data_IF_620103361699
#
_entry.id   IF_620103361699
#
_cell.length_a   1.000
_cell.length_b   1.000
_cell.length_c   1.000
_cell.angle_alpha   90.00
_cell.angle_beta   90.00
_cell.angle_gamma   90.00
#
_symmetry.space_group_name_H-M   'P 1'
#
loop_
_entity.id
_entity.type
_entity.pdbx_description
1 polymer ?
#
# COMPACT_ATOMS: atom_id res chain seq x y z
N UNK A 1 -30.04 7.83 19.98
CA UNK A 1 -28.74 7.85 19.49
C UNK A 1 -28.92 8.24 18.17
N UNK A 2 -27.84 9.12 17.97
CA UNK A 2 -27.35 10.06 17.10
C UNK A 2 -26.98 9.30 15.16
N UNK A 3 -28.02 9.68 14.49
CA UNK A 3 -27.51 9.29 12.91
C UNK A 3 -26.56 10.24 12.73
N UNK A 4 -25.27 9.72 12.37
CA UNK A 4 -24.52 10.91 11.97
C UNK A 4 -24.04 9.86 10.34
N UNK A 5 -24.64 11.21 9.62
CA UNK A 5 -23.90 10.86 8.14
C UNK A 5 -22.82 10.46 7.61
N UNK A 6 -22.51 9.01 7.14
CA UNK A 6 -21.44 8.15 6.72
C UNK A 6 -21.05 9.27 5.35
N UNK A 7 -20.06 10.33 5.19
CA UNK A 7 -19.30 10.83 4.25
C UNK A 7 -18.70 9.55 3.40
N UNK A 8 -19.73 9.37 2.27
CA UNK A 8 -18.92 8.25 1.42
C UNK A 8 -17.45 8.70 0.70
N UNK A 9 -16.85 9.34 1.08
CA UNK A 9 -15.35 9.55 0.18
C UNK A 9 -15.07 8.41 0.28
N UNK A 10 -14.76 7.61 -0.53
CA UNK A 10 -13.94 5.93 -0.73
C UNK A 10 -12.91 7.17 -0.79
N UNK A 11 -11.25 6.08 -0.27
CA UNK A 11 -10.31 6.42 -0.92
C UNK A 11 -9.80 5.14 -1.05
N UNK A 12 -8.73 4.83 -2.15
CA UNK A 12 -7.91 4.42 -2.51
C UNK A 12 -6.80 3.84 -2.38
N UNK A 13 -5.93 2.98 -2.09
CA UNK A 13 -4.43 3.02 -1.73
C UNK A 13 -4.26 1.89 -2.64
N UNK A 14 -3.52 2.66 -3.93
CA UNK A 14 -2.58 1.79 -5.00
C UNK A 14 -1.07 1.04 -4.41
N UNK A 15 -0.53 0.30 -4.60
CA UNK A 15 0.49 -0.32 -3.95
C UNK A 15 1.41 -0.28 -5.33
N UNK A 16 3.02 -0.51 -5.27
CA UNK A 16 4.08 -0.97 -5.73
C UNK A 16 4.67 -2.15 -4.95
N UNK A 17 4.35 -2.79 -5.29
CA UNK A 17 5.43 -4.09 -4.51
C UNK A 17 6.45 -4.98 -5.17
N UNK A 18 7.44 -4.89 -4.86
CA UNK A 18 8.71 -5.57 -5.16
C UNK A 18 8.34 -7.44 -4.85
N UNK A 19 7.90 -7.84 -5.68
CA UNK A 19 7.72 -9.66 -5.63
C UNK A 19 8.85 -10.57 -5.34
N UNK A 20 9.72 -9.93 -5.51
CA UNK A 20 10.82 -10.69 -4.59
C UNK A 20 11.27 -10.45 -3.58
N UNK A 21 11.29 -9.27 -3.04
CA UNK A 21 11.69 -8.46 -1.68
C UNK A 21 10.12 -8.61 -0.76
N UNK A 22 9.30 -8.97 -1.28
CA UNK A 22 7.59 -8.66 -0.75
C UNK A 22 7.42 -6.99 -0.41
N UNK A 23 8.51 -6.04 -0.21
CA UNK A 23 8.52 -4.84 -0.05
C UNK A 23 7.35 -3.64 -0.16
N UNK A 24 6.84 -3.12 0.14
CA UNK A 24 6.55 -2.05 -0.80
C UNK A 24 7.27 -0.96 -1.22
N UNK A 25 7.34 -0.37 -2.64
CA UNK A 25 8.42 0.75 -2.91
C UNK A 25 8.10 1.75 -2.94
N UNK A 26 6.36 1.94 -3.53
CA UNK A 26 5.69 3.11 -3.22
C UNK A 26 4.10 2.56 -2.95
N UNK A 27 3.65 3.80 -2.49
CA UNK A 27 1.88 3.69 -2.44
C UNK A 27 1.45 4.96 -2.93
N UNK A 28 0.31 5.04 -3.70
CA UNK A 28 -0.69 6.59 -3.26
C UNK A 28 -1.80 6.20 -2.77
N UNK A 29 -2.48 7.61 -2.44
CA UNK A 29 -3.98 7.50 -1.98
C UNK A 29 -4.53 8.65 -3.20
N UNK A 30 -5.73 8.03 -3.21
CA UNK A 30 -7.12 8.67 -4.12
C UNK A 30 -8.08 8.15 -4.71
N UNK A 31 -8.12 8.10 -5.74
CA UNK A 31 -9.23 7.64 -6.77
C UNK A 31 -9.08 6.20 -7.33
N UNK A 32 -9.87 5.80 -8.21
CA UNK A 32 -9.69 4.74 -8.36
C UNK A 32 -9.36 5.04 -9.88
N UNK A 33 -8.64 5.73 -10.47
CA UNK A 33 -8.51 6.33 -11.76
C UNK A 33 -6.99 6.36 -12.41
N UNK A 34 -7.21 6.49 -13.97
CA UNK A 34 -5.47 6.30 -14.36
C UNK A 34 -4.50 7.54 -13.89
N UNK A 35 -5.55 8.81 -13.33
CA UNK A 35 -4.52 9.84 -13.13
C UNK A 35 -3.96 9.61 -11.66
N UNK A 36 -4.80 8.93 -10.42
CA UNK A 36 -4.29 8.75 -9.07
C UNK A 36 -3.05 7.44 -9.54
N UNK A 37 -3.09 6.42 -10.49
CA UNK A 37 -2.17 4.85 -10.99
C UNK A 37 -0.96 5.97 -11.86
N UNK A 38 -1.06 6.86 -12.48
CA UNK A 38 -0.06 8.02 -13.25
C UNK A 38 0.83 8.56 -12.14
N UNK A 39 0.62 9.09 -10.92
CA UNK A 39 1.08 9.68 -9.88
C UNK A 39 1.65 8.22 -8.84
N UNK A 40 1.48 7.34 -9.16
CA UNK A 40 2.39 5.93 -8.23
C UNK A 40 3.32 5.56 -9.59
N UNK A 41 2.79 5.45 -11.01
CA UNK A 41 4.74 5.37 -11.91
C UNK A 41 5.39 6.02 -11.89
N UNK A 42 4.60 7.52 -11.69
CA UNK A 42 5.70 8.65 -11.16
C UNK A 42 6.54 8.29 -10.35
N UNK A 43 6.73 7.81 -9.13
CA UNK A 43 7.35 7.75 -8.07
C UNK A 43 8.40 6.02 -8.76
N UNK A 44 8.17 5.52 -9.52
CA UNK A 44 8.44 4.52 -10.10
C UNK A 44 9.21 3.74 -10.79
N UNK A 45 8.89 4.87 -11.90
CA UNK A 45 9.36 5.22 -13.60
C UNK A 45 10.92 5.36 -13.37
N UNK A 46 11.67 5.84 -12.30
CA UNK A 46 13.18 5.47 -12.22
C UNK A 46 13.65 4.36 -12.02
N UNK A 47 12.95 2.99 -11.63
CA UNK A 47 13.06 1.67 -12.04
C UNK A 47 13.18 1.40 -13.80
N UNK A 48 14.56 1.47 -14.09
CA UNK A 48 13.97 1.17 -15.56
C UNK A 48 14.38 -0.12 -16.32
N UNK A 49 15.22 -1.10 -15.23
CA UNK A 49 15.11 -2.49 -15.50
C UNK A 49 14.06 -4.04 -14.52
N UNK A 50 12.98 -3.03 -14.90
CA UNK A 50 11.64 -3.79 -13.77
C UNK A 50 10.23 -3.89 -14.82
N UNK A 51 10.14 -5.29 -14.97
CA UNK A 51 8.49 -5.91 -15.53
C UNK A 51 7.53 -5.17 -13.94
N UNK A 52 6.07 -4.75 -14.40
CA UNK A 52 5.28 -4.70 -13.93
C UNK A 52 4.25 -5.47 -14.19
N UNK A 53 3.28 -6.35 -12.71
CA UNK A 53 2.90 -7.70 -13.20
C UNK A 53 1.06 -6.94 -12.78
N UNK A 54 0.29 -6.73 -13.43
CA UNK A 54 -1.28 -6.18 -12.93
C UNK A 54 -2.05 -7.09 -13.46
N UNK A 55 -3.40 -7.22 -12.85
CA UNK A 55 -4.60 -7.64 -12.97
C UNK A 55 -5.30 -6.76 -14.18
N UNK A 56 -6.11 -7.20 -14.81
CA UNK A 56 -6.54 -6.85 -16.36
C UNK A 56 -7.90 -5.23 -15.94
N UNK A 57 -6.94 -4.74 -15.02
CA UNK A 57 -7.51 -3.25 -14.96
C UNK A 57 -6.78 -2.14 -16.14
N UNK A 58 -7.69 -1.36 -17.03
CA UNK A 58 -7.75 -0.69 -17.94
C UNK A 58 -6.64 0.51 -17.67
N UNK A 59 -6.60 1.14 -16.41
CA UNK A 59 -5.96 2.02 -15.95
C UNK A 59 -4.47 2.11 -16.05
N UNK A 60 -4.10 0.27 -16.18
CA UNK A 60 -2.69 -0.01 -15.89
C UNK A 60 -2.04 -0.02 -17.49
N UNK A 61 -2.95 -0.32 -18.29
CA UNK A 61 -2.51 -0.60 -19.39
C UNK A 61 -2.58 0.46 -20.31
N UNK A 62 -3.08 2.09 -20.00
CA UNK A 62 -3.09 3.31 -20.68
C UNK A 62 -1.71 4.12 -19.77
N UNK A 63 -1.08 3.58 -18.75
CA UNK A 63 -0.14 4.66 -18.06
C UNK A 63 1.20 3.65 -17.89
N UNK A 64 1.20 2.18 -18.10
CA UNK A 64 2.43 1.37 -18.41
C UNK A 64 2.88 1.00 -19.55
N UNK A 65 4.74 1.09 -20.01
CA UNK A 65 5.10 0.88 -20.73
C UNK A 65 4.64 -0.59 -21.28
N UNK A 66 3.73 -0.51 -22.55
CA UNK A 66 3.59 -1.79 -23.18
C UNK A 66 4.60 -3.35 -23.26
N UNK A 67 5.74 -2.68 -23.26
CA UNK A 67 7.15 -3.72 -23.49
C UNK A 67 7.53 -4.15 -21.82
N UNK A 68 7.26 -3.11 -20.80
CA UNK A 68 7.36 -3.87 -19.26
C UNK A 68 6.28 -3.71 -18.86
N UNK A 69 5.03 -4.24 -19.54
CA UNK A 69 3.64 -4.50 -18.59
C UNK A 69 3.52 -6.17 -18.74
N UNK A 70 3.24 -6.72 -18.24
CA UNK A 70 2.60 -8.22 -17.92
C UNK A 70 1.62 -8.34 -17.33
N UNK A 71 0.30 -8.58 -17.93
CA UNK A 71 -1.32 -8.87 -17.59
C UNK A 71 -1.36 -10.53 -16.94
N UNK A 72 -1.48 -10.45 -16.03
CA UNK A 72 -2.14 -11.89 -15.09
C UNK A 72 -1.86 -12.07 -13.91
N UNK A 73 -2.55 -13.42 -13.56
CA UNK A 73 -2.67 -13.34 -11.88
C UNK A 73 -1.32 -14.47 -10.81
N UNK A 74 -0.74 -15.13 -11.86
CA UNK A 74 0.60 -15.79 -11.99
C UNK A 74 1.20 -15.15 -11.12
N UNK A 75 1.66 -13.40 -10.79
CA UNK A 75 2.57 -13.03 -10.46
C UNK A 75 2.24 -12.22 -9.40
N UNK A 76 0.60 -11.95 -9.63
CA UNK A 76 0.43 -11.08 -8.31
C UNK A 76 0.15 -11.51 -6.56
N UNK A 77 0.58 -12.68 -6.40
CA UNK A 77 0.19 -13.26 -5.22
C UNK A 77 0.86 -11.93 -4.35
N UNK A 78 1.98 -11.43 -4.64
CA UNK A 78 2.67 -10.97 -3.39
C UNK A 78 2.04 -9.54 -2.96
N UNK A 79 1.12 -9.01 -3.91
CA UNK A 79 0.53 -7.77 -3.69
C UNK A 79 -0.77 -7.99 -3.02
N UNK A 80 -1.35 -9.26 -3.16
CA UNK A 80 -2.32 -9.67 -2.83
C UNK A 80 -2.26 -10.19 -1.25
N UNK A 81 -0.70 -10.96 -0.46
CA UNK A 81 -0.47 -11.14 0.10
C UNK A 81 -0.05 -9.84 1.34
N UNK A 82 0.45 -9.00 0.36
CA UNK A 82 1.05 -7.56 1.18
C UNK A 82 -0.36 -6.52 1.30
N UNK A 83 -1.28 -6.40 0.70
CA UNK A 83 -2.80 -6.04 1.17
C UNK A 83 -3.60 -6.85 2.05
N UNK A 84 -3.71 -7.70 2.07
CA UNK A 84 -4.12 -8.49 3.10
C UNK A 84 -3.40 -8.73 4.65
N UNK A 85 -1.94 -8.17 4.45
CA UNK A 85 -1.42 -7.92 5.94
C UNK A 85 -1.42 -6.69 6.02
N UNK A 86 -1.58 -5.59 5.23
CA UNK A 86 -2.04 -4.20 5.67
C UNK A 86 -3.41 -4.30 6.73
N UNK A 87 -4.56 -5.07 5.92
CA UNK A 87 -5.69 -5.38 6.53
C UNK A 87 -5.51 -5.72 7.88
N UNK A 88 -4.99 -6.75 7.85
CA UNK A 88 -4.99 -7.83 9.60
C UNK A 88 -4.23 -6.63 10.52
N UNK A 89 -3.40 -6.49 10.35
CA UNK A 89 -2.59 -5.67 10.92
C UNK A 89 -2.89 -4.11 11.44
N UNK A 90 -3.50 -3.33 10.71
CA UNK A 90 -3.81 -2.22 10.24
C UNK A 90 -4.99 -1.78 10.59
N UNK A 91 -5.93 -1.91 12.01
CA UNK A 91 -7.28 -2.21 12.75
C UNK A 91 -7.97 -1.00 11.26
N UNK A 92 -7.30 0.81 11.43
CA UNK A 92 -7.87 1.30 10.69
C UNK A 92 -8.27 0.61 9.25
N UNK A 93 -7.71 -0.50 8.66
CA UNK A 93 -8.83 -0.94 7.45
C UNK A 93 -9.49 -1.62 7.30
N UNK A 94 -9.66 -1.82 8.59
CA UNK A 94 -11.12 -3.08 9.17
C UNK A 94 -12.08 -2.45 10.02
N UNK A 95 -11.75 -1.53 11.12
CA UNK A 95 -12.83 -1.46 12.02
C UNK A 95 -13.11 0.35 11.96
N UNK A 96 -13.79 0.25 10.99
CA UNK A 96 -14.02 2.13 11.17
C UNK A 96 -15.22 2.38 12.40
N UNK A 97 -15.31 1.85 13.44
CA UNK A 97 -16.18 2.38 14.40
C UNK A 97 -15.09 2.65 15.64
N UNK A 98 -14.06 1.97 15.52
CA UNK A 98 -13.06 2.20 16.68
C UNK A 98 -12.23 2.96 15.82
N UNK A 99 -11.86 2.82 14.89
CA UNK A 99 -10.22 3.80 14.46
C UNK A 99 -11.05 4.32 12.76
N UNK A 100 -10.75 5.80 12.87
CA UNK A 100 -11.51 6.67 12.56
C UNK A 100 -10.60 7.28 11.42
N UNK A 101 -10.24 7.55 10.37
CA UNK A 101 -9.86 8.06 9.61
C UNK A 101 -10.05 9.31 9.02
N UNK A 102 -10.19 10.50 10.09
CA UNK A 102 -10.08 11.98 9.68
C UNK A 102 -9.72 12.76 8.57
N UNK A 103 -8.10 12.39 8.46
CA UNK A 103 -7.30 12.46 6.58
C UNK A 103 -7.06 11.44 6.04
N UNK A 104 -6.85 12.01 4.91
CA UNK A 104 -5.82 11.38 3.73
C UNK A 104 -4.41 11.40 4.52
N UNK A 105 -3.81 12.14 4.88
CA UNK A 105 -2.06 12.25 5.85
C UNK A 105 -2.20 11.10 6.91
N UNK A 106 -3.65 11.02 7.50
CA UNK A 106 -3.86 9.98 8.35
C UNK A 106 -3.16 8.62 8.31
N UNK A 107 -4.05 7.83 7.08
CA UNK A 107 -4.00 6.99 6.37
C UNK A 107 -2.33 6.61 5.65
N UNK A 108 -1.96 7.78 5.45
CA UNK A 108 -0.57 7.79 4.90
C UNK A 108 0.30 7.48 5.72
N UNK A 109 0.25 8.09 6.84
CA UNK A 109 1.66 8.39 8.10
C UNK A 109 0.87 6.47 8.64
N UNK A 110 -0.27 6.05 8.84
CA UNK A 110 -0.07 4.62 9.05
C UNK A 110 0.55 3.85 8.65
N UNK A 111 0.26 4.08 7.19
CA UNK A 111 1.55 2.78 5.85
C UNK A 111 2.76 3.14 6.06
N UNK A 112 3.47 4.69 6.05
CA UNK A 112 4.30 4.64 6.33
C UNK A 112 5.29 4.19 7.80
N UNK A 113 4.42 4.20 8.53
CA UNK A 113 4.91 3.21 9.99
C UNK A 113 4.92 2.06 9.79
N UNK A 114 3.86 1.45 8.81
CA UNK A 114 3.54 -0.14 8.68
C UNK A 114 4.86 -0.49 8.10
N UNK A 115 5.18 0.21 6.40
CA UNK A 115 6.41 -0.05 5.82
C UNK A 115 7.57 -0.05 6.41
N UNK A 116 8.25 1.26 6.96
CA UNK A 116 8.75 1.41 8.23
C UNK A 116 9.45 -0.20 9.37
N UNK A 117 8.23 -0.37 9.72
CA UNK A 117 8.21 -1.62 10.57
C UNK A 117 8.48 -2.86 9.88
N UNK A 118 8.56 -3.09 9.00
CA UNK A 118 8.56 -4.37 8.36
C UNK A 118 9.91 -4.14 7.26
N UNK A 119 11.06 -3.39 7.94
CA UNK A 119 11.92 -3.33 7.27
C UNK A 119 12.78 -4.48 8.85
N UNK A 120 13.41 -5.46 8.56
CA UNK A 120 13.84 -6.17 9.60
C UNK A 120 15.09 -5.56 10.67
N UNK A 121 15.96 -4.45 10.32
CA UNK A 121 16.70 -4.03 11.34
C UNK A 121 15.90 -2.61 11.59
N UNK A 122 15.21 -2.29 11.60
CA UNK A 122 14.33 -1.34 11.99
C UNK A 122 13.27 -1.95 13.01
N UNK A 123 12.79 -3.19 12.40
CA UNK A 123 12.12 -3.71 13.66
C UNK A 123 12.56 -4.30 14.87
N UNK A 124 13.88 -4.80 14.48
CA UNK A 124 15.01 -5.20 15.50
C UNK A 124 15.74 -4.20 16.10
N UNK A 125 15.77 -2.88 15.95
CA UNK A 125 16.19 -1.92 16.79
C UNK A 125 15.31 -1.69 17.42
N UNK A 126 13.76 -1.42 17.68
CA UNK A 126 12.53 -1.27 18.62
C UNK A 126 12.53 -2.61 19.62
N UNK A 127 12.66 -3.67 18.68
CA UNK A 127 12.66 -4.68 19.80
C UNK A 127 13.54 -4.61 20.82
N UNK A 128 14.74 -4.71 20.53
CA UNK A 128 16.10 -4.68 21.28
C UNK A 128 15.72 -3.68 22.22
N UNK A 129 15.17 -2.15 21.94
CA UNK A 129 14.84 -1.10 22.68
C UNK A 129 13.86 -1.32 23.58
N UNK A 130 13.02 -2.40 23.22
CA UNK A 130 11.85 -2.42 24.41
C UNK A 130 11.83 -3.61 25.29
N UNK A 131 12.76 -4.69 24.69
CA UNK A 131 13.35 -5.55 25.63
C UNK A 131 14.33 -5.29 26.52
N UNK A 132 14.85 -4.16 26.47
CA UNK A 132 15.95 -3.31 27.91
C UNK A 132 15.40 -2.69 28.71
N UNK A 133 13.52 -2.54 28.30
CA UNK A 133 12.92 -1.91 29.24
C UNK A 133 12.62 -3.12 30.42
N UNK A 134 12.86 -4.49 30.39
CA UNK A 134 12.62 -5.29 31.13
C UNK A 134 13.54 -6.32 31.51
N UNK A 135 15.18 -5.41 30.99
CA UNK A 135 16.01 -5.81 31.89
C UNK A 135 16.49 -4.96 33.12
#
# INVERSE_FOLDING_TARGET
>A
MAFYSVKKKKLWIIKAVDHRTGRTRAWVLGGRDAATFQRLYDKVKHLKDCLFYTDNWDAFVQVLPKDRHIIGKAYTHAIERDNSNTRHHLARMTRKTKVVSQSEAMVDASLKLWCALHVPATFKKYQEMFLSLFR
#
